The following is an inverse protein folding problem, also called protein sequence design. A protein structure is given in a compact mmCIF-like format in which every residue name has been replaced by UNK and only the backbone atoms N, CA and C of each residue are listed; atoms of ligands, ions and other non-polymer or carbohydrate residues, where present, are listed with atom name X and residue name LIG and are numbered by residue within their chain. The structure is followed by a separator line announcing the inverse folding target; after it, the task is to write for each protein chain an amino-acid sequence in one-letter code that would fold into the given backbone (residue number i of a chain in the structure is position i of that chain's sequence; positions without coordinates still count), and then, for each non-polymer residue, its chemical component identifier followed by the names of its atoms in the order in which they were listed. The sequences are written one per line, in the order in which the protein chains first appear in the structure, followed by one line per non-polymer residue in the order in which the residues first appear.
data_IF_851583710589
#
_entry.id   IF_851583710589
#
_cell.length_a   1.000
_cell.length_b   1.000
_cell.length_c   1.000
_cell.angle_alpha   90.00
_cell.angle_beta   90.00
_cell.angle_gamma   90.00
#
_symmetry.space_group_name_H-M   'P 1'
#
loop_
_entity.id
_entity.type
_entity.pdbx_description
1 polymer ?
#
# COMPACT_ATOMS: atom_id res chain seq x y z
N UNK A 1 -20.33 24.49 -6.24
CA UNK A 1 -19.31 23.23 -6.80
C UNK A 1 -18.05 23.25 -5.35
N UNK A 2 -18.60 21.92 -4.17
CA UNK A 2 -17.78 21.54 -3.36
C UNK A 2 -17.61 20.04 -4.18
N UNK A 3 -16.27 19.75 -3.65
CA UNK A 3 -14.71 19.74 -2.50
C UNK A 3 -13.76 18.72 -3.55
N UNK A 4 -12.71 19.18 -2.80
CA UNK A 4 -11.67 19.45 -1.76
C UNK A 4 -10.99 20.39 -2.14
N UNK A 5 -10.57 21.42 -1.45
CA UNK A 5 -9.48 22.73 -1.38
C UNK A 5 -8.53 22.07 -0.20
N UNK A 6 -6.97 22.50 0.10
CA UNK A 6 -5.96 22.83 1.06
C UNK A 6 -5.52 21.31 1.71
N UNK A 7 -4.19 21.45 1.89
CA UNK A 7 -3.59 20.80 2.15
C UNK A 7 -2.19 19.02 1.95
N UNK A 8 -1.43 19.33 1.10
CA UNK A 8 0.18 18.97 1.71
C UNK A 8 0.91 19.28 0.83
N UNK A 9 1.22 20.69 0.70
CA UNK A 9 2.14 21.37 0.42
C UNK A 9 3.57 21.78 1.61
N UNK A 10 4.21 20.70 1.83
CA UNK A 10 4.79 20.90 2.93
C UNK A 10 6.07 19.94 2.86
N UNK A 11 7.42 19.68 1.75
CA UNK A 11 8.68 19.15 1.93
C UNK A 11 9.65 19.13 3.00
N UNK A 12 9.10 18.29 4.57
CA UNK A 12 10.43 18.30 5.79
C UNK A 12 9.81 17.15 6.66
N UNK A 13 9.50 16.18 5.91
CA UNK A 13 9.52 14.94 6.78
C UNK A 13 10.20 13.48 6.45
N UNK A 14 11.15 13.39 5.78
CA UNK A 14 12.44 12.36 5.66
C UNK A 14 13.10 11.98 6.88
N UNK A 15 13.13 13.69 7.70
CA UNK A 15 14.01 13.01 8.75
C UNK A 15 13.02 12.60 9.96
N UNK A 16 11.67 13.03 9.57
CA UNK A 16 10.59 12.63 11.09
C UNK A 16 10.29 11.31 10.64
N UNK A 17 10.53 10.71 9.77
CA UNK A 17 9.63 9.25 9.68
C UNK A 17 10.08 7.80 10.46
N UNK A 18 11.93 8.34 11.06
CA UNK A 18 12.41 7.55 11.78
C UNK A 18 12.14 7.35 13.15
N UNK A 19 11.79 8.57 13.97
CA UNK A 19 11.27 9.08 14.93
C UNK A 19 10.02 8.83 15.67
N UNK A 20 9.46 8.86 14.84
CA UNK A 20 7.58 8.60 15.01
C UNK A 20 7.54 6.73 15.38
N UNK A 21 8.09 6.20 15.26
CA UNK A 21 8.60 4.67 15.27
C UNK A 21 8.43 4.31 16.86
N UNK A 22 9.18 5.28 17.65
CA UNK A 22 9.29 4.65 19.10
C UNK A 22 8.18 5.67 20.05
N UNK A 23 7.40 6.60 19.86
CA UNK A 23 6.74 7.89 20.18
C UNK A 23 5.28 7.20 20.12
N UNK A 24 4.91 6.27 19.26
CA UNK A 24 3.56 5.55 19.46
C UNK A 24 3.39 4.49 20.05
N UNK A 25 4.22 4.30 20.71
CA UNK A 25 4.25 3.25 22.10
C UNK A 25 2.69 4.05 23.35
N UNK A 26 2.41 5.05 23.18
CA UNK A 26 1.82 5.64 24.39
C UNK A 26 0.17 6.22 23.68
N UNK A 27 -0.34 5.55 23.20
CA UNK A 27 -1.83 5.47 23.10
C UNK A 27 -2.96 3.83 22.24
N UNK A 28 -2.85 3.90 23.42
CA UNK A 28 -3.72 1.82 23.13
C UNK A 28 -4.82 2.64 22.18
N UNK A 29 -5.21 2.03 21.23
CA UNK A 29 -6.74 1.74 20.75
C UNK A 29 -7.09 0.84 19.44
N UNK A 30 -6.03 0.25 18.55
CA UNK A 30 -6.65 -0.29 17.11
C UNK A 30 -5.53 -1.25 16.64
N UNK A 31 -5.31 -2.47 17.21
CA UNK A 31 -4.38 -3.27 17.14
C UNK A 31 -4.31 -3.66 15.77
N UNK A 32 -5.23 -4.08 14.64
CA UNK A 32 -4.75 -4.60 13.28
C UNK A 32 -4.20 -3.72 12.56
N UNK A 33 -4.18 -2.90 12.43
CA UNK A 33 -3.34 -2.20 11.30
C UNK A 33 -1.78 -1.74 11.43
N UNK A 34 -1.42 -2.36 12.25
CA UNK A 34 -0.01 -1.92 12.71
C UNK A 34 1.15 -2.93 12.57
N UNK A 35 0.02 -4.52 12.55
CA UNK A 35 0.56 -5.52 12.57
C UNK A 35 1.35 -6.28 11.31
N UNK A 36 0.96 -5.53 10.41
CA UNK A 36 1.49 -6.04 8.64
C UNK A 36 2.71 -5.57 8.78
N UNK A 37 2.81 -4.06 8.83
CA UNK A 37 4.22 -3.19 8.79
C UNK A 37 5.00 -3.54 9.23
N UNK A 38 4.55 -3.81 10.78
CA UNK A 38 5.43 -4.13 11.42
C UNK A 38 6.48 -5.42 11.50
N UNK A 39 5.37 -6.24 11.15
CA UNK A 39 6.02 -7.64 10.38
C UNK A 39 6.68 -7.37 8.91
N UNK A 40 6.82 -6.69 8.39
CA UNK A 40 7.34 -6.12 7.12
C UNK A 40 8.55 -5.52 7.46
N UNK A 41 8.44 -4.52 8.61
CA UNK A 41 9.92 -4.11 9.01
C UNK A 41 10.74 -4.76 9.81
N UNK A 42 10.39 -6.08 10.67
CA UNK A 42 10.77 -6.98 11.46
C UNK A 42 11.29 -7.84 10.75
N UNK A 43 11.08 -8.29 9.67
CA UNK A 43 11.50 -9.36 8.73
C UNK A 43 12.80 -8.63 7.90
N UNK A 44 14.35 -9.60 7.93
CA UNK A 44 15.41 -9.05 7.63
C UNK A 44 15.33 -8.59 5.70
N UNK A 45 14.31 -9.55 5.67
CA UNK A 45 14.47 -9.59 3.65
C UNK A 45 13.71 -8.34 3.40
N UNK A 46 12.72 -7.95 4.39
CA UNK A 46 11.86 -6.87 3.66
C UNK A 46 12.50 -5.46 4.36
N UNK A 47 12.94 -5.33 5.43
CA UNK A 47 13.21 -4.73 6.29
C UNK A 47 13.88 -3.17 5.63
N UNK A 48 14.90 -3.82 4.24
CA UNK A 48 15.55 -2.71 3.25
C UNK A 48 14.69 -2.00 2.16
N UNK A 49 13.90 -2.84 1.97
CA UNK A 49 13.09 -2.15 1.44
C UNK A 49 11.56 -1.42 1.53
N UNK A 50 11.21 -1.23 2.47
CA UNK A 50 10.42 -0.45 4.09
C UNK A 50 11.02 0.65 4.37
N UNK A 51 12.29 0.34 4.60
CA UNK A 51 13.12 1.82 4.84
C UNK A 51 13.30 2.66 3.20
N UNK A 52 13.46 1.65 2.12
CA UNK A 52 13.52 2.61 0.74
C UNK A 52 12.55 3.16 0.32
N UNK A 53 11.10 2.92 0.71
CA UNK A 53 10.26 3.38 0.46
C UNK A 53 9.91 4.29 1.16
N UNK A 54 9.91 4.31 2.62
CA UNK A 54 9.54 5.40 3.28
C UNK A 54 10.83 6.41 3.60
N UNK A 55 11.78 6.37 2.68
CA UNK A 55 12.90 7.20 2.02
C UNK A 55 12.59 7.79 0.82
N UNK A 56 11.94 7.38 0.11
CA UNK A 56 11.71 7.40 -1.31
C UNK A 56 10.73 7.53 -1.71
N UNK A 57 9.57 8.31 -1.66
CA UNK A 57 8.06 7.93 -2.44
C UNK A 57 7.72 7.68 -3.54
N UNK A 58 8.56 7.96 -4.82
CA UNK A 58 8.41 7.92 -6.28
C UNK A 58 8.88 6.27 -6.59
N UNK A 59 9.82 6.33 -5.76
CA UNK A 59 9.92 4.59 -6.14
C UNK A 59 9.06 3.83 -5.51
N UNK A 60 8.45 4.33 -4.42
CA UNK A 60 6.78 3.11 -4.04
C UNK A 60 6.05 2.97 -5.22
N UNK A 61 5.49 4.18 -5.66
CA UNK A 61 4.69 4.21 -6.38
C UNK A 61 4.67 3.76 -7.91
N UNK A 62 6.13 4.13 -8.42
CA UNK A 62 6.63 3.19 -9.20
C UNK A 62 6.94 1.41 -9.13
N UNK A 63 7.14 1.43 -8.46
CA UNK A 63 7.06 -0.43 -7.78
C UNK A 63 5.68 -0.91 -7.77
N UNK A 64 4.91 0.19 -6.97
CA UNK A 64 3.40 -0.34 -6.65
C UNK A 64 2.57 -0.59 -8.05
N UNK A 65 2.58 0.08 -9.57
CA UNK A 65 2.06 0.41 -10.35
C UNK A 65 2.53 -1.02 -10.89
N UNK A 66 3.77 -1.42 -11.25
CA UNK A 66 4.19 -2.79 -11.71
C UNK A 66 3.58 -3.88 -10.89
N UNK A 67 3.49 -3.88 -10.13
CA UNK A 67 3.14 -5.01 -9.24
C UNK A 67 1.38 -4.71 -9.15
N UNK A 68 0.59 -3.85 -9.09
CA UNK A 68 -0.52 -4.17 -9.56
C UNK A 68 -0.90 -4.56 -10.72
N UNK A 69 -0.41 -4.23 -12.00
CA UNK A 69 -0.23 -4.60 -13.84
C UNK A 69 -0.13 -6.32 -13.50
N UNK A 70 0.81 -6.67 -12.40
CA UNK A 70 1.56 -8.22 -12.11
C UNK A 70 0.61 -8.97 -11.86
N UNK A 71 -0.49 -8.92 -10.57
CA UNK A 71 -1.18 -8.92 -10.14
C UNK A 71 -2.47 -9.46 -10.60
N UNK A 72 -2.59 -8.39 -11.57
CA UNK A 72 -4.05 -8.38 -12.11
C UNK A 72 -4.26 -9.06 -13.62
N UNK A 73 -2.61 -10.15 -13.77
CA UNK A 73 -2.53 -10.90 -14.92
C UNK A 73 -2.36 -11.87 -14.16
N UNK A 74 -2.48 -12.61 -13.22
CA UNK A 74 -2.67 -13.60 -12.73
C UNK A 74 -4.43 -14.89 -12.81
N UNK A 75 -3.62 -15.69 -13.43
CA UNK A 75 -5.05 -16.44 -13.24
C UNK A 75 -6.44 -16.16 -14.25
N UNK A 76 -5.79 -15.21 -15.37
CA UNK A 76 -6.94 -14.46 -16.34
C UNK A 76 -7.85 -15.47 -16.78
N UNK A 77 -8.98 -15.33 -17.28
CA UNK A 77 -9.60 -15.95 -18.36
C UNK A 77 -9.70 -15.35 -19.50
N UNK A 78 -8.55 -15.95 -20.54
CA UNK A 78 -8.63 -15.38 -22.06
C UNK A 78 -9.57 -15.99 -22.54
N UNK A 79 -9.70 -15.53 -24.04
CA UNK A 79 -10.91 -16.63 -25.39
C UNK A 79 -11.90 -16.74 -24.65
N UNK A 80 -12.16 -18.06 -25.06
CA UNK A 80 -13.37 -19.25 -24.47
C UNK A 80 -13.40 -19.44 -23.19
N UNK A 81 -12.26 -19.34 -22.11
CA UNK A 81 -12.02 -19.78 -21.23
C UNK A 81 -13.09 -19.39 -19.97
N UNK A 82 -14.12 -18.32 -20.49
CA UNK A 82 -14.80 -17.95 -19.51
C UNK A 82 -16.08 -16.85 -20.19
N UNK A 83 -16.53 -16.50 -19.31
CA UNK A 83 -18.21 -15.72 -19.84
C UNK A 83 -18.45 -14.54 -19.23
N UNK A 84 -18.80 -13.70 -20.37
CA UNK A 84 -19.27 -12.23 -19.15
C UNK A 84 -20.78 -12.08 -18.68
N UNK A 85 -20.47 -12.11 -17.51
CA UNK A 85 -21.85 -12.12 -16.25
C UNK A 85 -22.50 -11.16 -16.45
N UNK A 86 -23.77 -10.99 -16.71
CA UNK A 86 -24.57 -9.57 -16.71
C UNK A 86 -24.89 -9.77 -15.59
N UNK A 87 -25.23 -10.04 -14.57
CA UNK A 87 -24.81 -10.08 -13.26
C UNK A 87 -23.45 -10.62 -11.86
N UNK A 88 -22.53 -10.24 -11.56
CA UNK A 88 -21.62 -10.36 -10.77
C UNK A 88 -22.11 -11.41 -9.66
N UNK A 89 -23.10 -11.98 -9.27
CA UNK A 89 -23.56 -11.85 -7.96
C UNK A 89 -24.13 -13.68 -8.91
N UNK A 90 -24.52 -13.97 -10.27
CA UNK A 90 -24.97 -15.07 -10.60
C UNK A 90 -24.27 -15.74 -11.60
N UNK A 91 -24.10 -17.16 -12.18
CA UNK A 91 -23.71 -17.73 -13.10
C UNK A 91 -24.80 -17.57 -13.56
N UNK A 92 -24.19 -17.75 -15.27
CA UNK A 92 -25.44 -17.57 -16.33
C UNK A 92 -25.78 -18.88 -16.66
#
# INVERSE_FOLDING_TARGET
MAVVETSLSKPLTAQRTLLTMTTIMHCKGRLVYYSLIKTLYNNPRTRGLVNAYAFNQAMFFLDFQQAMVKMGLLDVKEGSNGEVRTNCRIIN
#
